data_IF_705727091893
#
_entry.id   IF_705727091893
#
_cell.length_a   1.000
_cell.length_b   1.000
_cell.length_c   1.000
_cell.angle_alpha   90.00
_cell.angle_beta   90.00
_cell.angle_gamma   90.00
#
_symmetry.space_group_name_H-M   'P 1'
#
loop_
_entity.id
_entity.type
_entity.pdbx_description
1 polymer ?
#
# COMPACT_ATOMS: atom_id res chain seq x y z
N UNK A 1 -3.38 8.49 -2.38
CA UNK A 1 -2.63 8.69 -3.86
C UNK A 1 -3.15 7.69 -4.60
N UNK A 2 -2.81 7.39 -5.92
CA UNK A 2 -2.93 6.64 -7.09
C UNK A 2 -1.34 6.46 -7.70
N UNK A 3 -1.34 5.54 -8.88
CA UNK A 3 -0.45 5.01 -9.72
C UNK A 3 -0.23 6.36 -10.88
N UNK A 4 -1.50 6.97 -10.86
CA UNK A 4 -2.06 7.80 -11.96
C UNK A 4 -1.25 9.41 -11.72
N UNK A 5 -0.35 9.98 -12.37
CA UNK A 5 0.38 11.14 -12.21
C UNK A 5 -0.61 12.63 -12.46
N UNK A 6 -2.04 12.21 -13.19
CA UNK A 6 -3.20 13.38 -13.37
C UNK A 6 -3.81 12.71 -13.09
N UNK A 7 -5.28 13.85 -12.56
CA UNK A 7 -6.40 13.05 -12.86
C UNK A 7 -7.36 12.93 -13.83
N UNK A 8 -8.19 11.86 -13.84
CA UNK A 8 -8.49 11.72 -15.42
C UNK A 8 -9.23 13.01 -15.64
N UNK A 9 -9.42 13.40 -16.95
CA UNK A 9 -10.47 14.44 -17.43
C UNK A 9 -11.45 13.95 -17.88
N UNK A 10 -11.86 13.08 -18.37
CA UNK A 10 -13.10 12.06 -18.75
C UNK A 10 -13.35 11.15 -17.68
N UNK A 11 -14.58 11.18 -17.38
CA UNK A 11 -14.94 9.96 -16.06
C UNK A 11 -16.15 9.34 -16.67
N UNK A 12 -17.08 8.23 -17.15
CA UNK A 12 -17.69 7.44 -17.53
C UNK A 12 -18.53 7.04 -16.06
N UNK A 13 -19.78 6.46 -16.27
CA UNK A 13 -20.54 6.24 -15.09
C UNK A 13 -22.05 5.09 -16.11
N UNK A 14 -21.68 3.84 -16.04
CA UNK A 14 -22.61 2.91 -16.28
C UNK A 14 -23.94 2.70 -15.37
N UNK A 15 -24.84 3.28 -15.19
CA UNK A 15 -25.89 3.83 -14.32
C UNK A 15 -26.65 2.04 -14.23
N UNK A 16 -26.09 1.21 -15.54
CA UNK A 16 -27.26 -0.27 -15.38
C UNK A 16 -26.03 -1.34 -14.53
N UNK A 17 -25.21 -1.26 -14.32
CA UNK A 17 -23.73 -1.88 -14.27
C UNK A 17 -22.94 -1.64 -12.83
N UNK A 18 -23.70 -0.34 -12.06
CA UNK A 18 -23.11 0.85 -11.56
C UNK A 18 -21.40 0.63 -10.79
N UNK A 19 -20.85 1.26 -12.71
CA UNK A 19 -19.34 0.80 -12.79
C UNK A 19 -19.05 2.42 -13.48
N UNK A 20 -17.84 3.28 -12.45
CA UNK A 20 -17.00 4.37 -13.21
C UNK A 20 -15.71 3.65 -14.01
N UNK A 21 -15.19 4.18 -14.47
CA UNK A 21 -14.14 4.31 -15.53
C UNK A 21 -13.74 5.48 -16.13
N UNK A 22 -12.90 5.45 -16.45
CA UNK A 22 -12.20 6.41 -17.02
C UNK A 22 -11.07 5.73 -18.20
N UNK A 23 -10.50 6.26 -19.62
CA UNK A 23 -9.78 5.81 -20.83
C UNK A 23 -8.51 6.24 -20.12
N UNK A 24 -8.35 7.09 -18.78
CA UNK A 24 -7.43 7.84 -18.66
C UNK A 24 -6.27 7.02 -17.65
N UNK A 25 -7.45 6.05 -17.10
CA UNK A 25 -7.15 5.32 -15.39
C UNK A 25 -8.03 5.98 -14.57
N UNK A 26 -8.83 5.30 -13.97
CA UNK A 26 -9.43 6.38 -12.71
C UNK A 26 -8.90 6.61 -11.55
N UNK A 27 -8.02 5.81 -11.29
CA UNK A 27 -7.39 6.02 -10.02
C UNK A 27 -8.62 5.68 -8.95
N UNK A 28 -9.12 4.99 -8.71
CA UNK A 28 -9.84 4.45 -7.56
C UNK A 28 -9.45 4.34 -6.31
N UNK A 29 -8.24 3.22 -6.59
CA UNK A 29 -7.16 3.33 -6.10
C UNK A 29 -5.96 4.22 -5.42
N UNK A 30 -6.14 5.10 -4.52
CA UNK A 30 -6.79 4.83 -3.43
C UNK A 30 -8.07 5.83 -3.16
N UNK A 31 -8.34 6.83 -3.81
CA UNK A 31 -9.49 7.59 -3.91
C UNK A 31 -10.91 7.47 -3.10
N UNK A 32 -11.09 6.03 -3.61
CA UNK A 32 -12.35 5.77 -3.32
C UNK A 32 -12.48 5.16 -1.63
N UNK A 33 -11.31 4.90 -1.06
CA UNK A 33 -11.31 5.13 0.05
C UNK A 33 -11.11 6.25 1.01
N UNK A 34 -10.48 7.05 0.64
CA UNK A 34 -10.80 8.54 0.80
C UNK A 34 -12.27 9.24 0.48
N UNK A 35 -13.00 9.10 -0.31
CA UNK A 35 -14.01 9.01 -0.51
C UNK A 35 -15.07 8.71 0.28
N UNK A 36 -14.94 7.29 1.02
CA UNK A 36 -15.46 6.10 1.88
C UNK A 36 -15.44 6.91 3.50
N UNK A 37 -14.33 7.43 3.77
CA UNK A 37 -13.97 8.68 4.96
C UNK A 37 -14.88 9.78 4.56
N UNK A 38 -14.86 10.21 3.90
CA UNK A 38 -15.71 11.95 3.81
C UNK A 38 -16.91 11.10 4.50
N UNK A 39 -17.64 9.91 3.39
CA UNK A 39 -18.74 9.36 3.75
C UNK A 39 -19.21 9.21 4.38
N UNK A 40 -18.33 8.15 5.95
CA UNK A 40 -18.74 8.40 7.18
C UNK A 40 -18.68 9.71 8.26
N UNK A 41 -17.62 10.59 8.00
CA UNK A 41 -17.61 12.01 8.44
C UNK A 41 -19.26 12.48 8.22
N UNK A 42 -19.24 12.38 7.01
CA UNK A 42 -20.88 13.00 6.41
C UNK A 42 -22.07 12.18 7.21
N UNK A 43 -21.90 11.41 7.85
CA UNK A 43 -22.89 10.55 8.42
C UNK A 43 -23.25 11.16 10.16
N UNK A 44 -21.99 11.86 10.96
CA UNK A 44 -22.13 12.38 11.93
C UNK A 44 -21.01 11.83 12.93
N UNK A 45 -19.87 10.42 12.10
CA UNK A 45 -19.49 9.54 13.19
C UNK A 45 -17.80 10.65 12.86
N UNK A 46 -16.92 10.63 13.80
CA UNK A 46 -15.71 11.16 14.00
C UNK A 46 -14.85 9.73 14.22
N UNK A 47 -14.65 8.81 13.71
CA UNK A 47 -13.34 8.09 13.76
C UNK A 47 -12.08 8.93 13.98
N UNK A 48 -11.02 8.55 14.38
CA UNK A 48 -9.53 8.92 14.14
C UNK A 48 -9.75 8.76 13.02
N UNK A 49 -8.74 9.62 11.87
CA UNK A 49 -8.57 9.37 10.64
C UNK A 49 -6.89 9.38 10.91
N UNK A 50 -6.34 8.87 9.73
CA UNK A 50 -4.97 8.39 9.26
C UNK A 50 -5.21 8.81 7.67
N UNK A 51 -4.27 9.54 7.15
CA UNK A 51 -3.75 9.84 5.93
C UNK A 51 -2.75 10.00 5.78
N UNK A 52 -2.07 8.78 4.57
CA UNK A 52 -0.76 8.65 4.52
C UNK A 52 -0.55 8.89 2.40
N UNK A 53 0.97 9.22 2.30
CA UNK A 53 1.72 9.64 1.19
C UNK A 53 2.25 8.25 0.47
N UNK A 54 2.40 8.02 -0.45
CA UNK A 54 3.26 7.19 -1.10
C UNK A 54 3.06 5.94 -0.88
N UNK A 55 1.75 5.48 -0.93
CA UNK A 55 1.47 4.08 -0.81
C UNK A 55 2.12 2.96 -1.88
N UNK A 56 1.86 3.81 -3.21
CA UNK A 56 2.72 3.32 -4.19
C UNK A 56 3.73 3.04 -4.69
N UNK A 57 4.46 3.59 -4.00
CA UNK A 57 6.12 3.69 -4.19
C UNK A 57 6.90 3.41 -2.67
N UNK A 58 5.82 2.30 -2.18
CA UNK A 58 6.48 1.25 -1.14
C UNK A 58 6.09 1.71 0.31
N UNK A 59 4.62 2.68 0.91
CA UNK A 59 4.07 3.25 2.01
C UNK A 59 5.21 4.08 2.62
N UNK A 60 5.97 4.67 2.07
CA UNK A 60 6.68 5.67 2.81
C UNK A 60 6.16 6.83 4.04
N UNK A 61 4.92 7.25 3.91
CA UNK A 61 4.38 8.16 4.64
C UNK A 61 4.59 6.91 5.79
N UNK A 62 3.23 5.93 5.81
CA UNK A 62 2.95 4.85 6.53
C UNK A 62 4.10 4.37 7.24
N UNK A 63 5.42 4.18 6.47
CA UNK A 63 6.90 3.61 7.35
C UNK A 63 7.29 5.07 7.94
N UNK A 64 7.31 6.55 7.12
CA UNK A 64 7.78 7.14 8.55
C UNK A 64 6.62 7.26 9.66
N UNK A 65 5.72 7.07 9.42
CA UNK A 65 4.69 7.74 11.08
C UNK A 65 4.65 6.12 12.01
N UNK A 66 5.41 4.81 11.40
CA UNK A 66 5.19 3.92 12.18
C UNK A 66 6.76 3.88 13.04
N UNK A 67 7.61 4.77 12.98
CA UNK A 67 8.64 4.86 13.42
C UNK A 67 8.34 6.04 14.86
N UNK A 68 7.03 6.45 14.67
CA UNK A 68 6.60 7.32 16.14
C UNK A 68 5.82 6.55 17.30
N UNK A 69 5.40 6.79 18.35
CA UNK A 69 4.56 6.10 19.26
C UNK A 69 3.19 6.55 18.41
N UNK A 70 2.35 5.35 18.44
CA UNK A 70 0.67 6.05 18.30
C UNK A 70 0.31 7.01 18.84
N UNK A 71 -0.36 8.07 18.16
CA UNK A 71 -0.74 9.18 18.83
C UNK A 71 -2.34 9.36 18.78
N UNK A 72 -2.97 8.07 18.87
CA UNK A 72 -4.30 7.95 19.37
C UNK A 72 -4.18 6.78 20.34
N UNK A 73 -4.75 7.66 21.71
CA UNK A 73 -4.75 6.75 22.81
C UNK A 73 -5.89 6.10 23.07
N UNK A 74 -6.11 4.70 23.24
CA UNK A 74 -7.05 4.48 23.37
C UNK A 74 -7.61 3.51 22.18
N UNK A 75 -6.50 4.01 21.20
CA UNK A 75 -7.28 3.40 19.58
C UNK A 75 -7.56 1.39 19.80
N UNK A 76 -8.58 1.36 19.48
CA UNK A 76 -9.34 -0.41 19.60
C UNK A 76 -8.60 -1.35 18.73
N UNK A 77 -8.80 -0.85 17.17
CA UNK A 77 -8.63 -1.14 16.07
C UNK A 77 -8.14 -0.36 14.61
N UNK A 78 -7.66 -0.68 13.80
CA UNK A 78 -7.50 0.04 12.43
C UNK A 78 -8.22 -0.50 11.64
N UNK A 79 -8.60 0.61 10.86
CA UNK A 79 -9.55 -0.18 9.28
C UNK A 79 -8.74 0.82 8.22
N UNK A 80 -8.56 0.20 7.17
CA UNK A 80 -7.72 0.54 5.95
C UNK A 80 -8.76 0.43 4.96
N UNK A 81 -8.88 1.36 4.18
CA UNK A 81 -10.02 0.92 2.69
C UNK A 81 -9.12 1.42 1.40
N UNK A 82 -8.25 0.34 1.59
CA UNK A 82 -7.46 0.43 0.38
C UNK A 82 -7.26 -1.36 -0.60
N UNK A 83 -8.37 -1.71 -0.50
CA UNK A 83 -8.25 -3.08 -1.41
C UNK A 83 -8.99 -3.01 -2.28
N UNK A 84 -8.53 -3.86 -3.39
CA UNK A 84 -9.80 -4.32 -4.39
C UNK A 84 -10.62 -5.30 -4.12
N UNK A 85 -11.79 -5.12 -4.63
CA UNK A 85 -12.76 -6.34 -4.40
C UNK A 85 -14.04 -6.03 -4.51
N UNK A 86 -15.02 -6.71 -3.52
CA UNK A 86 -16.20 -6.33 -2.99
C UNK A 86 -16.17 -6.49 -1.32
N UNK A 87 -16.17 -7.94 -1.01
CA UNK A 87 -16.44 -8.76 0.68
C UNK A 87 -14.78 -9.17 1.03
N UNK A 88 -14.01 -8.51 0.05
CA UNK A 88 -12.03 -9.20 1.09
C UNK A 88 -11.78 -8.32 2.21
N UNK A 89 -11.40 -9.11 3.03
CA UNK A 89 -10.09 -8.26 3.91
C UNK A 89 -8.68 -8.96 3.81
N UNK A 90 -7.85 -8.20 4.94
CA UNK A 90 -6.28 -8.43 4.88
C UNK A 90 -6.25 -8.66 6.20
N UNK A 91 -5.42 -8.82 6.93
CA UNK A 91 -5.01 -8.82 8.08
C UNK A 91 -3.47 -8.67 8.38
N UNK A 92 -2.86 -8.31 7.18
CA UNK A 92 -1.03 -9.33 6.69
C UNK A 92 -0.45 -10.40 8.14
N UNK A 93 0.35 -9.52 8.63
CA UNK A 93 0.93 -10.11 10.13
C UNK A 93 -0.18 -10.04 11.12
N UNK A 94 -1.14 -9.62 11.47
CA UNK A 94 -2.01 -10.01 12.59
C UNK A 94 -2.74 -10.62 12.45
N UNK A 95 -2.36 -11.83 13.32
CA UNK A 95 -2.95 -13.06 13.48
C UNK A 95 -3.84 -13.16 14.83
N UNK A 96 -4.98 -12.57 14.97
CA UNK A 96 -5.90 -13.05 16.41
C UNK A 96 -7.02 -13.46 15.51
N UNK A 97 -7.21 -14.49 16.01
CA UNK A 97 -8.69 -15.22 15.55
C UNK A 97 -9.61 -14.52 15.85
N UNK A 98 -9.89 -13.71 16.99
CA UNK A 98 -10.98 -13.20 17.65
C UNK A 98 -11.29 -11.99 16.59
N UNK A 99 -10.21 -11.38 16.23
CA UNK A 99 -10.72 -9.93 15.25
C UNK A 99 -10.97 -10.00 14.15
N UNK A 100 -9.93 -11.27 13.60
CA UNK A 100 -10.64 -11.98 12.35
C UNK A 100 -12.00 -12.39 12.07
N UNK A 101 -12.45 -13.16 13.39
CA UNK A 101 -13.70 -13.69 13.63
C UNK A 101 -14.94 -12.40 13.55
N UNK A 102 -14.05 -11.36 14.56
CA UNK A 102 -15.11 -10.16 14.91
C UNK A 102 -15.27 -9.64 13.39
N UNK A 103 -14.15 -9.73 12.63
CA UNK A 103 -14.67 -8.37 11.79
C UNK A 103 -15.22 -9.23 9.99
N UNK A 104 -15.42 -10.56 10.43
CA UNK A 104 -16.00 -11.88 9.59
C UNK A 104 -17.52 -11.26 9.65
N UNK A 105 -17.80 -10.95 10.72
CA UNK A 105 -19.45 -10.84 11.51
C UNK A 105 -19.99 -9.47 10.48
N UNK A 106 -19.34 -8.41 10.11
CA UNK A 106 -19.50 -7.53 9.14
C UNK A 106 -20.03 -7.99 7.64
N UNK A 107 -19.29 -9.80 7.35
CA UNK A 107 -19.62 -10.19 6.14
C UNK A 107 -19.06 -9.87 5.35
N UNK A 108 -17.42 -9.29 5.93
CA UNK A 108 -15.89 -9.84 4.73
C UNK A 108 -15.29 -11.40 5.12
N UNK A 109 -14.83 -11.57 4.31
CA UNK A 109 -14.07 -12.81 4.06
C UNK A 109 -12.43 -12.60 3.41
N UNK A 110 -11.79 -13.42 4.63
CA UNK A 110 -9.87 -13.03 4.82
C UNK A 110 -9.91 -13.87 3.78
N UNK A 111 -8.34 -12.66 2.99
CA UNK A 111 -8.07 -13.19 1.81
C UNK A 111 -6.81 -13.13 2.38
N UNK A 112 -5.80 -13.27 1.09
CA UNK A 112 -4.34 -12.94 1.40
C UNK A 112 -3.68 -11.75 0.60
N UNK A 113 -2.91 -10.57 1.12
CA UNK A 113 -2.28 -9.51 0.81
C UNK A 113 -0.60 -9.30 0.83
N UNK A 114 -0.11 -9.06 0.17
CA UNK A 114 1.45 -9.08 0.33
C UNK A 114 1.75 -8.03 1.49
N UNK A 115 0.97 -6.65 1.18
CA UNK A 115 1.93 -5.35 1.64
C UNK A 115 0.55 -3.95 1.83
N UNK A 116 0.28 -3.63 2.22
CA UNK A 116 -0.34 -2.05 2.54
C UNK A 116 -0.23 -1.41 3.61
N UNK A 117 -0.39 -0.30 3.74
CA UNK A 117 0.13 1.18 4.43
C UNK A 117 -0.19 0.70 6.01
N UNK A 118 -0.99 -0.27 6.17
CA UNK A 118 -1.63 -0.53 7.65
C UNK A 118 -0.45 -1.51 8.58
N UNK A 119 -0.09 -2.43 7.25
CA UNK A 119 0.41 -3.42 7.69
C UNK A 119 2.46 -2.92 8.89
N UNK A 120 2.82 -1.99 8.07
CA UNK A 120 3.63 -1.05 8.82
C UNK A 120 3.17 -0.62 10.05
N UNK A 121 1.96 -0.32 10.37
CA UNK A 121 1.11 0.24 11.90
C UNK A 121 1.08 -0.16 12.81
N UNK A 122 0.50 -1.77 12.37
CA UNK A 122 -0.05 -2.48 12.88
C UNK A 122 0.96 -3.28 13.70
N UNK A 123 2.38 -3.24 13.05
CA UNK A 123 3.52 -4.24 13.59
C UNK A 123 3.98 -3.62 14.54
N UNK A 124 4.17 -2.18 14.22
CA UNK A 124 4.77 -0.85 15.06
C UNK A 124 4.24 -0.69 16.25
N UNK A 125 2.78 -0.69 16.32
CA UNK A 125 2.04 0.19 17.33
C UNK A 125 1.25 -1.05 18.07
N UNK A 126 1.82 -2.39 17.97
CA UNK A 126 1.23 -3.23 18.43
C UNK A 126 -0.37 -3.28 18.39
N UNK A 127 -0.94 -3.19 17.20
CA UNK A 127 -2.80 -2.84 17.41
C UNK A 127 -2.97 -3.58 16.05
N UNK A 128 -4.03 -4.33 16.43
CA UNK A 128 -4.71 -5.13 15.48
C UNK A 128 -5.39 -3.84 14.28
N UNK A 129 -5.21 -4.37 13.31
CA UNK A 129 -5.54 -3.74 11.98
C UNK A 129 -6.35 -5.08 10.90
N UNK A 130 -6.94 -3.94 9.86
CA UNK A 130 -7.87 -4.73 8.53
C UNK A 130 -7.85 -4.17 7.09
N UNK A 131 -7.15 -4.16 6.10
CA UNK A 131 -7.85 -3.92 5.09
C UNK A 131 -8.88 -4.11 4.20
N UNK A 132 -9.88 -3.44 4.19
CA UNK A 132 -11.01 -3.71 3.33
C UNK A 132 -11.25 -3.54 2.04
N UNK A 133 -11.68 -4.06 1.23
CA UNK A 133 -12.77 -3.62 -0.42
C UNK A 133 -13.19 -2.93 -0.52
N UNK A 134 -13.02 -1.76 -0.93
CA UNK A 134 -13.46 -0.54 -1.73
C UNK A 134 -14.03 -0.56 -2.85
N UNK A 135 -14.09 -1.43 -3.58
CA UNK A 135 -14.86 -1.63 -4.99
C UNK A 135 -14.13 -1.25 -6.48
N UNK A 136 -12.92 -0.92 -6.18
CA UNK A 136 -12.12 -0.98 -7.33
C UNK A 136 -11.41 -2.68 -8.02
N UNK A 137 -11.55 -2.27 -8.90
CA UNK A 137 -10.77 -3.40 -9.55
C UNK A 137 -9.46 -3.34 -10.82
N UNK A 138 -8.85 -3.85 -11.12
CA UNK A 138 -8.03 -4.02 -12.30
C UNK A 138 -6.77 -2.65 -11.84
N UNK A 139 -6.76 -2.48 -10.75
CA UNK A 139 -5.30 -1.70 -10.07
C UNK A 139 -4.27 -1.25 -11.02
N UNK A 140 -3.72 0.18 -11.06
CA UNK A 140 -2.81 0.66 -11.70
C UNK A 140 -2.49 0.15 -12.87
N UNK A 141 -4.12 0.09 -13.81
CA UNK A 141 -3.93 0.29 -15.11
C UNK A 141 -4.96 0.74 -15.75
N UNK A 142 -5.51 1.34 -17.11
CA UNK A 142 -6.27 1.99 -17.33
C UNK A 142 -7.45 1.16 -17.53
N UNK A 143 -7.40 0.27 -17.23
CA UNK A 143 -8.74 -0.19 -17.42
C UNK A 143 -9.19 -0.76 -15.62
N UNK A 144 -9.28 0.27 -15.23
CA UNK A 144 -9.21 -0.13 -13.80
C UNK A 144 -10.55 0.49 -13.85
N UNK A 145 -11.42 0.40 -13.07
CA UNK A 145 -12.99 0.52 -12.92
C UNK A 145 -13.51 0.61 -10.99
N UNK A 146 -14.59 1.07 -10.64
CA UNK A 146 -15.11 1.53 -9.72
C UNK A 146 -16.40 0.52 -9.49
N UNK A 147 -16.65 -0.16 -8.65
CA UNK A 147 -18.09 -0.70 -8.44
C UNK A 147 -18.58 0.07 -7.30
N UNK A 148 -19.76 1.20 -7.69
CA UNK A 148 -19.93 2.11 -6.70
C UNK A 148 -20.52 1.29 -6.20
N UNK A 149 -21.43 0.47 -6.05
CA UNK A 149 -22.69 -0.53 -5.03
C UNK A 149 -21.76 -1.24 -4.46
N UNK A 150 -20.23 -2.01 -3.89
CA UNK A 150 -19.64 -2.62 -3.54
C UNK A 150 -18.97 -1.66 -2.84
N UNK A 151 -18.85 -0.49 -3.21
CA UNK A 151 -17.92 0.76 -2.55
C UNK A 151 -19.30 1.50 -1.34
N UNK A 152 -20.13 1.19 -1.81
CA UNK A 152 -21.51 1.88 -0.68
C UNK A 152 -21.21 0.68 -0.20
N UNK A 153 -21.28 -0.32 -0.12
CA UNK A 153 -21.92 -1.59 0.94
C UNK A 153 -20.42 -1.93 1.52
N UNK A 154 -19.37 -1.41 1.48
CA UNK A 154 -17.80 -1.31 2.63
C UNK A 154 -18.71 -0.18 3.12
N UNK A 155 -18.66 1.41 3.08
CA UNK A 155 -19.02 2.29 3.96
C UNK A 155 -19.83 1.93 4.99
N UNK A 156 -21.03 1.37 4.45
CA UNK A 156 -22.20 0.87 5.42
C UNK A 156 -21.89 -0.02 6.41
N UNK A 157 -20.86 -0.96 6.04
CA UNK A 157 -20.83 -2.27 6.70
C UNK A 157 -19.29 -1.10 8.34
N UNK A 158 -18.63 -0.83 7.63
CA UNK A 158 -17.98 0.12 8.25
C UNK A 158 -18.63 1.06 9.50
N UNK A 159 -19.09 1.87 9.03
CA UNK A 159 -20.42 2.57 9.78
C UNK A 159 -20.95 1.92 10.97
N UNK A 160 -21.29 0.74 10.63
CA UNK A 160 -22.37 -0.49 11.76
C UNK A 160 -21.12 -1.13 12.31
N UNK A 161 -19.49 -1.20 11.85
CA UNK A 161 -18.19 -1.39 12.87
C UNK A 161 -18.16 -0.33 13.89
N UNK A 162 -18.31 0.86 13.65
CA UNK A 162 -17.76 2.26 14.09
C UNK A 162 -19.31 2.36 15.21
N UNK A 163 -20.27 2.42 15.63
CA UNK A 163 -21.20 2.28 15.91
C UNK A 163 -21.68 1.31 16.70
N UNK A 164 -20.75 0.35 17.37
CA UNK A 164 -20.46 -0.60 17.77
C UNK A 164 -20.51 -0.22 19.60
N UNK A 165 -22.08 -0.46 20.36
CA UNK A 165 -22.21 -0.06 21.54
C UNK A 165 -21.02 -0.43 22.39
N UNK A 166 -19.95 -1.75 22.53
CA UNK A 166 -19.06 -1.92 23.06
C UNK A 166 -18.14 -2.49 21.59
N UNK A 167 -16.84 -2.40 21.79
CA UNK A 167 -16.03 -2.13 20.64
C UNK A 167 -14.97 -3.07 21.42
N UNK A 168 -14.74 -4.17 21.16
CA UNK A 168 -13.48 -4.76 21.57
C UNK A 168 -12.34 -4.60 21.71
N UNK A 169 -11.14 -4.71 22.74
CA UNK A 169 -9.73 -4.84 22.34
C UNK A 169 -9.15 -5.92 22.33
N UNK A 170 -8.83 -6.23 21.22
CA UNK A 170 -7.62 -7.33 20.58
C UNK A 170 -6.36 -7.12 20.68
N UNK A 171 -6.18 -8.40 21.07
CA UNK A 171 -4.49 -8.36 21.40
C UNK A 171 -3.81 -8.53 19.82
N UNK A 172 -2.53 -7.52 19.52
CA UNK A 172 -2.26 -7.88 18.25
C UNK A 172 -1.45 -9.47 18.82
N UNK A 173 -1.41 -10.09 17.69
CA UNK A 173 -0.53 -11.21 17.69
C UNK A 173 0.01 -11.57 16.64
N UNK A 174 1.47 -11.47 16.11
CA UNK A 174 2.26 -11.66 15.24
C UNK A 174 2.16 -12.97 14.95
N UNK A 175 2.28 -13.71 13.32
CA UNK A 175 2.60 -14.37 13.11
C UNK A 175 3.85 -14.77 13.40
N UNK A 176 4.77 -15.28 14.17
CA UNK A 176 5.63 -15.44 14.62
C UNK A 176 6.56 -16.65 13.54
N UNK A 177 7.75 -15.87 12.71
CA UNK A 177 7.94 -17.16 11.87
C UNK A 177 8.52 -18.72 12.26
N UNK A 178 8.38 -18.50 13.69
CA UNK A 178 7.95 -20.42 14.28
C UNK A 178 7.12 -20.94 13.63
N UNK A 179 5.79 -19.95 13.17
CA UNK A 179 4.18 -20.92 13.24
C UNK A 179 4.63 -21.22 11.47
N UNK A 180 5.20 -19.92 10.70
CA UNK A 180 5.61 -20.36 9.44
C UNK A 180 5.95 -22.24 9.14
N UNK A 181 7.11 -22.31 10.15
CA UNK A 181 8.12 -23.34 10.07
C UNK A 181 6.95 -24.73 10.30
N UNK A 182 6.06 -24.43 11.37
CA UNK A 182 5.40 -25.59 11.10
C UNK A 182 3.81 -25.50 10.00
N UNK A 183 3.31 -24.67 9.31
CA UNK A 183 2.88 -25.09 8.20
C UNK A 183 3.60 -25.60 6.85
N UNK A 184 4.56 -25.02 7.07
CA UNK A 184 6.24 -25.66 5.60
C UNK A 184 6.79 -26.84 6.34
N UNK A 185 6.51 -27.66 7.29
CA UNK A 185 7.28 -28.78 7.67
C UNK A 185 6.38 -29.73 7.57
N UNK A 186 4.74 -29.98 7.67
CA UNK A 186 3.83 -30.90 7.22
C UNK A 186 3.56 -31.67 5.96
N UNK A 187 5.12 -32.06 5.65
CA UNK A 187 5.42 -33.41 4.88
C UNK A 187 6.15 -33.05 4.20
N UNK A 188 7.48 -33.48 4.26
CA UNK A 188 8.02 -33.80 2.87
C UNK A 188 9.42 -33.55 3.47
N UNK A 189 10.45 -34.63 3.36
CA UNK A 189 12.17 -34.56 3.76
C UNK A 189 12.52 -33.53 2.34
N UNK A 190 13.24 -32.86 3.21
CA UNK A 190 13.99 -32.13 2.00
C UNK A 190 14.49 -30.98 2.14
N UNK A 191 15.76 -30.43 2.15
CA UNK A 191 16.13 -29.34 2.32
C UNK A 191 15.40 -27.87 1.55
N UNK A 192 14.33 -27.22 2.64
CA UNK A 192 13.86 -25.84 2.26
C UNK A 192 14.86 -24.77 1.82
N UNK A 193 14.79 -24.52 0.66
CA UNK A 193 15.70 -23.34 0.37
C UNK A 193 14.74 -21.54 0.73
N UNK A 194 14.85 -20.97 1.65
CA UNK A 194 14.30 -19.78 1.71
C UNK A 194 14.60 -18.77 0.74
N UNK A 195 13.41 -19.43 0.09
CA UNK A 195 13.29 -18.71 -0.95
C UNK A 195 13.45 -16.44 -0.51
N UNK A 196 14.49 -16.01 -0.63
CA UNK A 196 14.60 -14.90 0.08
C UNK A 196 15.90 -13.97 -0.45
N UNK A 197 16.06 -12.89 -1.03
CA UNK A 197 16.69 -11.99 -1.16
C UNK A 197 17.40 -10.94 -0.31
N UNK A 198 18.77 -10.69 -0.12
CA UNK A 198 19.03 -10.15 0.76
C UNK A 198 19.59 -8.96 0.51
N UNK A 199 19.27 -7.57 0.59
CA UNK A 199 19.22 -6.34 0.78
C UNK A 199 20.48 -5.60 0.43
N UNK A 200 20.82 -4.78 -0.84
CA UNK A 200 22.25 -5.04 -1.49
C UNK A 200 22.63 -3.97 -0.39
N UNK A 201 22.28 -3.28 0.26
CA UNK A 201 23.10 -2.18 1.35
C UNK A 201 23.01 -2.75 2.75
N UNK A 202 22.13 -2.83 3.49
CA UNK A 202 22.03 -3.69 4.90
C UNK A 202 22.07 -4.71 5.04
N UNK A 203 22.28 -5.79 3.92
CA UNK A 203 22.68 -7.92 3.84
C UNK A 203 21.74 -7.99 4.46
N UNK A 204 20.71 -7.99 5.08
CA UNK A 204 19.80 -8.60 5.82
C UNK A 204 18.53 -9.56 4.96
N UNK A 205 18.03 -10.19 4.78
CA UNK A 205 17.40 -11.12 4.29
C UNK A 205 15.73 -10.80 4.16
N UNK A 206 15.36 -10.35 2.97
CA UNK A 206 13.69 -10.40 2.88
C UNK A 206 13.21 -11.48 1.86
N UNK A 207 11.99 -11.32 2.22
CA UNK A 207 11.44 -11.57 0.88
C UNK A 207 11.30 -11.10 -0.36
N UNK A 208 11.62 -11.43 -1.53
CA UNK A 208 11.71 -10.92 -2.81
C UNK A 208 10.54 -9.66 -3.33
N UNK A 209 9.45 -10.08 -2.30
CA UNK A 209 8.32 -9.08 -2.44
C UNK A 209 8.52 -7.62 -1.66
N UNK A 210 9.34 -7.75 -0.47
CA UNK A 210 9.88 -6.70 0.62
C UNK A 210 10.66 -5.70 0.09
N UNK A 211 11.32 -6.18 -1.31
CA UNK A 211 12.74 -5.45 -1.79
C UNK A 211 12.43 -4.57 -2.62
N UNK A 212 12.78 -3.35 -3.22
CA UNK A 212 12.43 -2.52 -4.46
C UNK A 212 13.42 -2.53 -4.95
N UNK A 213 13.10 -2.35 -6.37
CA UNK A 213 14.26 -2.53 -8.03
C UNK A 213 14.89 -1.59 -7.29
N UNK A 214 16.08 -1.30 -7.16
CA UNK A 214 16.77 0.27 -7.60
C UNK A 214 17.82 0.32 -8.30
N UNK A 215 17.98 1.48 -9.79
CA UNK A 215 19.02 1.17 -10.35
C UNK A 215 20.01 2.06 -10.15
N UNK A 216 21.03 0.86 -9.54
CA UNK A 216 22.38 1.27 -9.06
C UNK A 216 23.31 1.91 -10.23
N UNK A 217 24.51 2.44 -9.52
CA UNK A 217 25.36 3.57 -10.23
C UNK A 217 25.86 2.77 -11.49
N UNK A 218 26.49 1.21 -11.78
CA UNK A 218 26.53 0.81 -12.97
C UNK A 218 25.80 -0.11 -14.02
N UNK A 219 24.15 0.32 -13.95
CA UNK A 219 23.15 0.39 -14.46
C UNK A 219 22.37 -1.08 -14.29
N UNK A 220 23.01 -1.53 -13.12
CA UNK A 220 22.31 -3.08 -12.60
C UNK A 220 21.45 -2.52 -11.54
N UNK A 221 20.13 -3.63 -11.40
CA UNK A 221 19.09 -3.39 -10.66
C UNK A 221 20.01 -3.88 -9.38
N UNK A 222 19.98 -2.90 -8.13
CA UNK A 222 19.85 -3.52 -7.03
C UNK A 222 18.34 -3.80 -5.92
N UNK A 223 18.40 -4.05 -5.46
CA UNK A 223 16.85 -4.73 -4.35
C UNK A 223 17.16 -4.30 -3.20
N UNK A 224 16.95 -3.39 -2.65
CA UNK A 224 17.10 -2.29 -1.47
C UNK A 224 15.63 -2.58 -0.15
N UNK A 225 16.07 -2.78 1.32
CA UNK A 225 14.53 -2.68 1.32
C UNK A 225 14.57 -1.41 1.85
N UNK A 226 12.96 -1.56 2.33
CA UNK A 226 12.39 -0.26 3.04
C UNK A 226 13.27 0.70 3.75
N UNK A 227 13.55 0.21 5.05
CA UNK A 227 14.75 0.91 5.92
C UNK A 227 16.15 1.10 5.00
N UNK A 228 16.48 0.78 4.20
CA UNK A 228 17.75 1.54 3.56
C UNK A 228 17.13 2.04 2.10
N UNK A 229 16.13 2.31 1.33
CA UNK A 229 15.88 3.17 0.78
C UNK A 229 15.42 4.68 1.12
N UNK A 230 15.35 4.67 1.93
CA UNK A 230 15.13 6.35 2.89
C UNK A 230 16.77 6.50 3.14
N UNK A 231 16.83 7.97 2.28
CA UNK A 231 17.93 8.53 2.09
C UNK A 231 19.50 8.37 1.44
N UNK A 232 18.90 6.82 0.60
CA UNK A 232 19.90 6.17 -0.27
C UNK A 232 19.11 6.62 -1.96
N UNK A 233 17.97 5.92 -1.85
CA UNK A 233 17.50 6.25 -3.03
C UNK A 233 16.20 7.58 -3.38
N UNK A 234 16.20 7.77 -4.55
CA UNK A 234 15.22 9.04 -4.92
C UNK A 234 14.48 8.25 -6.15
N UNK A 235 13.28 8.98 -6.65
CA UNK A 235 12.50 8.64 -7.83
C UNK A 235 13.11 9.60 -8.75
N UNK A 236 13.18 9.16 -10.06
CA UNK A 236 13.79 10.23 -11.08
C UNK A 236 12.31 11.15 -11.76
N UNK A 237 12.24 12.46 -11.90
CA UNK A 237 11.11 12.83 -12.30
C UNK A 237 10.53 12.57 -13.62
N UNK A 238 11.54 12.76 -13.73
CA UNK A 238 11.51 12.25 -15.79
C UNK A 238 11.04 10.84 -16.82
N UNK A 239 11.80 9.69 -15.45
CA UNK A 239 11.67 8.72 -16.34
C UNK A 239 10.60 7.21 -14.96
N UNK A 240 10.55 8.56 -13.79
CA UNK A 240 9.96 7.58 -13.01
C UNK A 240 10.97 6.77 -11.75
N UNK A 241 11.28 6.43 -12.79
CA UNK A 241 12.70 4.98 -12.13
C UNK A 241 13.12 5.25 -10.86
N UNK A 242 13.31 4.18 -9.52
CA UNK A 242 14.10 4.53 -8.28
C UNK A 242 15.62 4.68 -8.67
N UNK A 243 16.47 5.12 -8.24
CA UNK A 243 17.54 5.46 -8.16
C UNK A 243 18.52 5.61 -7.32
N UNK A 244 19.77 5.19 -7.13
CA UNK A 244 20.62 5.83 -5.90
C UNK A 244 21.04 7.15 -6.09
N UNK A 245 20.65 7.87 -5.00
CA UNK A 245 21.36 8.93 -5.02
C UNK A 245 23.03 9.08 -4.97
N UNK A 246 23.33 9.66 -5.94
CA UNK A 246 25.05 10.21 -5.64
C UNK A 246 25.71 11.47 -5.23
N UNK A 247 24.56 12.55 -5.49
CA UNK A 247 24.55 13.91 -5.04
C UNK A 247 23.69 14.52 -4.44
N UNK A 248 23.45 14.77 -3.22
CA UNK A 248 22.46 15.65 -3.07
C UNK A 248 21.55 17.04 -3.10
N UNK A 249 22.88 17.45 -4.35
CA UNK A 249 22.24 18.28 -4.71
C UNK A 249 21.82 18.43 -5.79
N UNK A 250 21.69 17.57 -6.34
CA UNK A 250 21.38 16.74 -7.85
C UNK A 250 20.09 15.42 -7.71
N UNK A 251 18.96 15.89 -6.88
CA UNK A 251 18.12 15.43 -6.63
C UNK A 251 16.88 15.25 -7.46
N UNK A 252 15.91 14.39 -7.43
CA UNK A 252 14.94 14.36 -8.77
C UNK A 252 15.34 14.01 -9.99
N UNK A 253 16.77 13.79 -10.24
CA UNK A 253 17.15 13.07 -11.50
C UNK A 253 17.90 12.03 -11.93
N UNK A 254 17.73 11.18 -12.43
CA UNK A 254 18.86 9.86 -12.49
C UNK A 254 20.11 10.21 -13.69
N UNK A 255 21.36 9.97 -13.63
CA UNK A 255 22.32 10.44 -14.20
C UNK A 255 21.80 9.86 -15.26
N UNK A 256 21.37 9.12 -16.09
CA UNK A 256 20.86 9.14 -17.39
C UNK A 256 19.80 9.94 -18.63
N UNK A 257 19.00 10.18 -17.55
CA UNK A 257 18.25 11.37 -17.59
C UNK A 257 18.77 12.73 -17.58
N UNK A 258 19.62 12.74 -17.05
CA UNK A 258 20.35 14.18 -16.78
C UNK A 258 21.10 14.06 -17.95
N UNK A 259 21.89 13.00 -18.15
CA UNK A 259 22.51 12.83 -19.92
C UNK A 259 21.92 13.11 -20.64
N UNK A 260 20.65 12.52 -21.02
CA UNK A 260 19.62 12.92 -22.06
C UNK A 260 19.27 14.43 -22.27
N UNK A 261 19.21 15.22 -21.19
CA UNK A 261 18.75 16.49 -21.79
C UNK A 261 19.83 17.24 -21.93
N UNK A 262 21.05 17.07 -21.00
CA UNK A 262 22.34 17.76 -21.33
C UNK A 262 22.64 17.55 -23.18
N UNK A 263 22.50 16.63 -23.72
CA UNK A 263 22.53 16.44 -25.02
C UNK A 263 21.28 16.76 -26.11
N UNK A 264 20.27 17.15 -25.75
CA UNK A 264 19.52 17.47 -26.16
C UNK A 264 19.00 18.70 -26.26
N UNK A 265 19.78 19.87 -25.38
CA UNK A 265 20.20 20.77 -25.37
C UNK A 265 21.03 21.65 -25.78
N UNK A 266 22.45 20.36 -26.23
CA UNK A 266 23.47 20.74 -26.72
C UNK A 266 23.40 20.80 -28.52
N UNK A 267 22.13 19.59 -28.75
CA UNK A 267 21.45 19.59 -29.98
C UNK A 267 21.03 20.79 -30.03
N UNK A 268 20.25 21.74 -29.60
CA UNK A 268 19.13 22.85 -30.05
C UNK A 268 20.34 23.85 -29.86
N UNK A 269 21.60 24.00 -29.63
CA UNK A 269 22.21 25.17 -29.53
C UNK A 269 23.55 25.09 -31.13
N UNK A 270 23.00 23.70 -31.56
CA UNK A 270 24.01 24.20 -32.65
C UNK A 270 23.02 23.99 -33.92
N UNK A 271 21.82 24.69 -34.10
CA UNK A 271 21.01 24.95 -34.99
C UNK A 271 20.58 26.13 -35.10
N UNK A 272 21.01 27.35 -34.18
CA UNK A 272 21.19 28.84 -34.13
C UNK A 272 22.58 29.32 -34.64
#
# INVERSE_FOLDING_TARGET
DTVFSKPPVEIFYDTRKNIMWSPQGLGADDRAGIFAILKIIQSGLRPSIILTTDEEVGGIGAHSLSRRKCPIPGLKYMIELDRRGTDDCVFYDCYNPEFIKYVETFGFKEQWGSFSDISFLMSAWSICGVNLSIGYRDEHSVSETLHVEDMFSTIEKVKVMLTQEEIPQFEYLELYADTWNWFTHGYGDGKQQVYGQHCSICKTLYSEYELFPVKGRNKKIKYVCPDCVVGTVDWCEYCGEAYEIEDPANKNICKECSAKLCTEQSNNNSKE
#
